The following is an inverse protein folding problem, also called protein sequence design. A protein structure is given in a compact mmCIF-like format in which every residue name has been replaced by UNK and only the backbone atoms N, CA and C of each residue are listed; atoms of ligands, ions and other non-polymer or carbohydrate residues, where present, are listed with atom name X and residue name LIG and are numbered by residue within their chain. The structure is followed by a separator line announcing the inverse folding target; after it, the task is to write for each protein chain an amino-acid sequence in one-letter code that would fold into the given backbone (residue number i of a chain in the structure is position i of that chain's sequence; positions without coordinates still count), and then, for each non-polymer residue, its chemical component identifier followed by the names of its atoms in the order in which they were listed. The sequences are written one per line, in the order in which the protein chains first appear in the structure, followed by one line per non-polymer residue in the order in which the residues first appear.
data_IF_432681584572
#
_entry.id   IF_432681584572
#
_cell.length_a   1.000
_cell.length_b   1.000
_cell.length_c   1.000
_cell.angle_alpha   90.00
_cell.angle_beta   90.00
_cell.angle_gamma   90.00
#
_symmetry.space_group_name_H-M   'P 1'
#
loop_
_entity.id
_entity.type
_entity.pdbx_description
1 polymer ?
#
# COMPACT_ATOMS: atom_id res chain seq x y z
N UNK A 1 -13.16 37.97 -85.53
CA UNK A 1 -14.04 37.18 -85.61
C UNK A 1 -14.89 37.22 -84.08
N UNK A 2 -16.14 36.89 -83.96
CA UNK A 2 -16.75 37.16 -82.68
C UNK A 2 -17.19 35.76 -82.25
N UNK A 3 -18.21 35.65 -81.41
CA UNK A 3 -18.57 36.48 -80.05
C UNK A 3 -18.68 36.38 -78.85
N UNK A 4 -19.20 36.86 -77.72
CA UNK A 4 -19.78 37.17 -76.83
C UNK A 4 -19.60 36.50 -75.81
N UNK A 5 -19.77 37.06 -74.16
CA UNK A 5 -20.78 37.82 -73.52
C UNK A 5 -20.11 38.68 -72.37
N UNK A 6 -20.58 39.47 -71.52
CA UNK A 6 -21.59 40.67 -71.43
C UNK A 6 -20.84 41.23 -70.23
N UNK A 7 -20.48 43.03 -70.02
CA UNK A 7 -21.94 44.08 -69.64
C UNK A 7 -22.44 43.32 -68.39
N UNK A 8 -22.77 44.66 -67.54
CA UNK A 8 -22.36 46.14 -67.51
C UNK A 8 -22.34 46.23 -66.06
N UNK A 9 -22.22 47.93 -65.67
CA UNK A 9 -22.99 48.92 -64.82
C UNK A 9 -23.36 48.78 -63.49
N UNK A 10 -23.54 49.91 -62.48
CA UNK A 10 -23.01 51.03 -61.91
C UNK A 10 -23.05 51.62 -60.80
N UNK A 11 -22.49 52.55 -60.30
CA UNK A 11 -22.32 53.42 -59.59
C UNK A 11 -23.03 53.65 -57.76
N UNK A 12 -22.70 54.34 -57.55
CA UNK A 12 -23.39 54.77 -56.05
C UNK A 12 -24.94 54.95 -55.84
N UNK A 13 -25.34 55.39 -54.58
CA UNK A 13 -25.57 56.37 -54.08
C UNK A 13 -26.34 55.53 -52.62
N UNK A 14 -26.44 56.86 -51.55
CA UNK A 14 -27.06 56.27 -49.88
C UNK A 14 -28.52 56.52 -50.11
N UNK A 15 -28.56 55.29 -48.59
CA UNK A 15 -29.65 55.70 -47.43
C UNK A 15 -29.54 54.46 -46.66
N UNK A 16 -29.14 54.57 -45.05
CA UNK A 16 -29.48 55.20 -43.89
C UNK A 16 -30.98 54.16 -43.97
N UNK A 17 -30.44 54.12 -42.01
CA UNK A 17 -31.39 53.51 -40.94
C UNK A 17 -31.74 51.75 -41.54
N UNK A 18 -31.21 51.39 -40.16
CA UNK A 18 -31.95 50.79 -39.08
C UNK A 18 -31.48 49.73 -38.23
N UNK A 19 -31.60 49.70 -36.38
CA UNK A 19 -30.71 49.51 -35.69
C UNK A 19 -30.45 47.92 -35.35
N UNK A 20 -29.28 47.71 -35.23
CA UNK A 20 -29.16 46.66 -34.33
C UNK A 20 -27.74 46.64 -33.21
N UNK A 21 -28.44 46.48 -32.10
CA UNK A 21 -26.84 46.78 -30.84
C UNK A 21 -26.00 45.77 -30.50
N UNK A 22 -24.77 45.53 -30.87
CA UNK A 22 -24.16 44.55 -30.01
C UNK A 22 -22.67 45.31 -30.32
N UNK A 23 -22.10 45.10 -28.84
CA UNK A 23 -20.75 46.29 -28.53
C UNK A 23 -19.55 44.81 -28.69
N UNK A 24 -18.31 45.72 -30.07
CA UNK A 24 -16.86 44.70 -29.19
C UNK A 24 -16.45 45.23 -28.03
N UNK A 25 -16.44 44.93 -27.54
CA UNK A 25 -15.03 44.68 -26.16
C UNK A 25 -13.97 44.29 -26.54
N UNK A 26 -13.20 45.14 -26.57
CA UNK A 26 -11.94 44.75 -26.73
C UNK A 26 -11.20 43.86 -25.95
N UNK A 27 -10.38 42.74 -26.22
CA UNK A 27 -9.76 41.93 -25.70
C UNK A 27 -8.55 42.83 -25.28
N UNK A 28 -7.99 42.81 -24.00
CA UNK A 28 -6.66 42.97 -23.56
C UNK A 28 -5.60 41.59 -23.70
N UNK A 29 -4.67 42.40 -24.49
CA UNK A 29 -4.06 41.34 -24.06
C UNK A 29 -2.90 41.72 -22.81
N UNK A 30 -3.21 40.63 -21.61
CA UNK A 30 -2.95 40.79 -20.26
C UNK A 30 -1.42 39.99 -20.30
N UNK A 31 -0.12 40.80 -20.13
CA UNK A 31 0.74 39.43 -20.69
C UNK A 31 1.60 39.64 -19.18
N UNK A 32 1.06 38.50 -18.38
CA UNK A 32 0.80 37.75 -17.21
C UNK A 32 2.90 37.08 -17.34
N UNK A 33 3.70 37.79 -16.44
CA UNK A 33 4.72 37.33 -16.34
C UNK A 33 4.60 36.30 -15.65
N UNK A 34 5.17 35.12 -15.37
CA UNK A 34 5.05 33.76 -14.68
C UNK A 34 6.55 33.88 -13.48
N UNK A 35 6.34 34.98 -13.04
CA UNK A 35 7.84 34.29 -11.93
C UNK A 35 7.36 33.25 -11.01
N UNK A 36 8.05 32.06 -11.02
CA UNK A 36 7.31 31.12 -10.15
C UNK A 36 8.26 31.81 -8.61
N UNK A 37 7.59 30.99 -7.59
CA UNK A 37 8.38 31.56 -6.40
C UNK A 37 9.72 30.82 -5.99
N UNK A 38 10.51 31.16 -5.87
CA UNK A 38 12.14 30.91 -5.39
C UNK A 38 12.33 30.59 -4.37
N UNK A 39 11.17 30.37 -3.46
CA UNK A 39 11.82 29.85 -2.25
C UNK A 39 10.23 29.52 -1.59
N UNK A 40 10.10 28.56 -0.81
CA UNK A 40 9.11 27.81 -0.20
C UNK A 40 9.24 28.18 1.65
N UNK A 41 8.85 28.92 1.64
CA UNK A 41 8.86 29.18 3.43
C UNK A 41 7.91 27.73 3.85
N UNK A 42 8.54 26.74 4.29
CA UNK A 42 8.06 25.64 5.59
C UNK A 42 7.52 26.15 6.40
N UNK A 43 6.16 26.48 6.69
CA UNK A 43 5.42 27.03 7.80
C UNK A 43 5.30 25.69 8.54
N UNK A 44 6.15 25.82 9.62
CA UNK A 44 6.44 25.04 10.97
C UNK A 44 5.03 25.20 11.39
N UNK A 45 4.56 24.03 11.53
CA UNK A 45 3.00 23.95 12.36
C UNK A 45 2.46 22.54 12.53
N UNK A 46 2.57 22.53 13.68
CA UNK A 46 1.82 21.29 14.57
C UNK A 46 0.20 21.21 14.50
N UNK A 47 0.36 20.29 14.07
CA UNK A 47 -0.71 19.36 13.34
C UNK A 47 -0.92 18.45 11.98
N UNK A 48 0.65 18.94 11.43
CA UNK A 48 0.53 18.32 9.89
C UNK A 48 1.32 16.87 9.51
N UNK A 49 1.99 16.46 10.94
CA UNK A 49 2.11 14.82 11.27
C UNK A 49 3.33 14.80 10.95
N UNK A 50 4.41 15.71 11.13
CA UNK A 50 5.36 15.32 11.36
C UNK A 50 6.85 16.10 12.32
N UNK A 51 7.03 15.54 13.53
CA UNK A 51 7.37 15.86 14.24
C UNK A 51 8.93 16.73 13.77
N UNK A 52 8.78 18.09 14.13
CA UNK A 52 10.00 19.02 13.91
C UNK A 52 10.68 19.73 14.67
N UNK A 53 12.04 17.96 15.54
CA UNK A 53 12.42 18.63 16.46
C UNK A 53 13.46 19.44 16.49
N UNK A 54 13.46 20.30 15.34
CA UNK A 54 14.70 21.57 14.78
C UNK A 54 13.97 23.29 15.47
N UNK A 55 12.68 22.76 14.93
CA UNK A 55 11.20 23.87 15.74
C UNK A 55 10.58 24.12 16.92
N UNK A 56 11.25 22.59 17.63
CA UNK A 56 11.17 22.79 19.09
C UNK A 56 10.00 21.57 19.73
N UNK A 57 9.13 21.07 18.54
CA UNK A 57 8.16 19.86 18.67
C UNK A 57 8.96 18.76 19.02
N UNK A 58 7.94 18.24 20.36
CA UNK A 58 8.34 17.01 20.75
C UNK A 58 7.19 15.62 20.19
N UNK A 59 6.18 16.11 19.66
CA UNK A 59 5.63 15.45 18.77
C UNK A 59 4.42 15.98 17.91
N UNK A 60 3.75 15.17 17.15
CA UNK A 60 2.90 16.00 16.15
C UNK A 60 1.45 15.35 16.23
N UNK A 61 0.27 15.88 16.65
CA UNK A 61 -1.29 15.63 16.98
C UNK A 61 -1.96 15.01 15.74
N UNK A 62 -1.39 15.61 14.35
CA UNK A 62 -2.16 15.65 13.39
C UNK A 62 -3.38 16.56 13.12
N UNK A 63 -3.85 16.36 11.96
CA UNK A 63 -5.22 16.82 11.65
C UNK A 63 -6.07 15.54 11.19
N UNK A 64 -6.70 15.02 12.16
CA UNK A 64 -7.56 14.01 11.82
C UNK A 64 -8.71 14.27 11.23
N UNK A 65 -9.18 13.66 9.79
CA UNK A 65 -9.14 12.69 9.40
C UNK A 65 -7.95 12.44 9.06
N UNK A 66 -7.54 13.39 7.98
CA UNK A 66 -6.34 13.07 6.99
C UNK A 66 -5.44 12.83 7.45
N UNK A 67 -4.84 13.64 8.51
CA UNK A 67 -3.07 13.43 8.91
C UNK A 67 -3.16 12.46 10.41
N UNK A 68 -2.48 11.42 10.53
CA UNK A 68 -2.31 10.84 11.73
C UNK A 68 -1.29 11.73 12.55
N UNK A 69 -1.15 11.37 14.21
CA UNK A 69 -0.04 11.68 15.08
C UNK A 69 1.05 10.93 14.70
N UNK A 70 2.10 11.53 15.12
CA UNK A 70 3.17 11.21 14.76
C UNK A 70 3.42 11.59 16.56
N UNK A 71 3.80 9.94 17.69
CA UNK A 71 4.54 10.32 18.98
C UNK A 71 6.04 9.46 18.79
N UNK A 72 6.28 9.84 17.58
CA UNK A 72 8.15 8.79 17.49
C UNK A 72 7.81 7.64 17.77
N UNK A 73 9.42 7.01 18.91
CA UNK A 73 9.41 5.75 19.49
C UNK A 73 9.03 5.63 20.54
N UNK A 74 7.88 7.06 21.48
CA UNK A 74 8.41 6.94 22.75
C UNK A 74 6.78 6.73 23.44
N UNK A 75 7.26 6.05 24.45
CA UNK A 75 5.91 5.02 24.89
C UNK A 75 5.90 5.49 26.10
N UNK A 76 4.09 4.76 26.89
CA UNK A 76 3.86 5.19 28.32
C UNK A 76 4.89 4.48 29.13
N UNK A 77 5.67 3.91 28.83
CA UNK A 77 6.59 2.77 29.93
C UNK A 77 8.11 4.07 30.04
N UNK A 78 7.90 4.77 29.57
CA UNK A 78 9.23 5.80 29.00
C UNK A 78 9.39 6.93 30.68
N UNK A 79 7.34 7.07 31.15
CA UNK A 79 7.22 7.99 31.83
C UNK A 79 6.89 7.37 33.20
N UNK A 80 6.72 7.95 33.76
CA UNK A 80 6.15 7.77 35.43
C UNK A 80 4.96 8.67 36.05
N UNK A 81 4.26 8.07 37.07
CA UNK A 81 3.41 7.88 37.64
C UNK A 81 3.34 9.37 38.89
N UNK A 82 2.69 9.66 39.58
CA UNK A 82 3.07 10.94 40.90
C UNK A 82 3.70 10.29 41.73
N UNK A 83 3.88 9.26 41.85
CA UNK A 83 4.95 8.70 42.85
C UNK A 83 6.37 7.65 42.24
N UNK A 84 6.58 8.36 41.23
CA UNK A 84 7.45 7.77 40.15
C UNK A 84 7.62 6.55 40.01
N UNK A 85 6.78 5.82 39.92
CA UNK A 85 6.35 4.07 39.22
C UNK A 85 6.46 4.32 37.63
N UNK A 86 7.05 3.79 37.16
CA UNK A 86 6.92 3.84 35.32
C UNK A 86 5.36 3.52 34.88
N UNK A 87 4.83 3.49 34.22
CA UNK A 87 3.70 3.19 33.67
C UNK A 87 3.49 1.38 32.78
N UNK A 88 3.23 0.63 33.13
CA UNK A 88 3.10 -0.29 32.39
C UNK A 88 2.58 -0.51 31.06
N UNK A 89 1.60 0.40 31.02
CA UNK A 89 0.93 0.01 29.35
C UNK A 89 -0.38 1.87 29.51
N UNK A 90 -0.64 1.56 28.46
CA UNK A 90 -1.19 3.05 27.42
C UNK A 90 -1.56 3.01 26.81
N UNK A 91 -2.22 4.12 25.89
CA UNK A 91 -1.98 4.91 24.52
C UNK A 91 -1.58 6.80 25.09
N UNK A 92 -0.73 6.74 24.49
CA UNK A 92 -0.16 8.31 24.49
C UNK A 92 -0.18 9.01 23.33
N UNK A 93 -0.68 9.97 23.49
CA UNK A 93 -1.26 10.86 22.45
C UNK A 93 0.17 12.54 22.61
N UNK A 94 -0.04 12.71 21.62
CA UNK A 94 0.56 14.34 21.34
C UNK A 94 -0.68 15.33 21.60
N UNK A 95 0.22 16.72 22.72
CA UNK A 95 -0.58 17.89 23.08
C UNK A 95 -0.66 18.50 21.81
N UNK A 96 -2.04 19.12 21.59
CA UNK A 96 -2.37 20.16 20.55
C UNK A 96 -1.77 21.12 20.13
N UNK A 97 -0.73 21.44 21.30
CA UNK A 97 0.62 22.56 20.87
C UNK A 97 1.84 21.91 20.56
N UNK A 98 2.27 20.62 20.55
CA UNK A 98 3.26 19.76 20.24
C UNK A 98 4.51 20.28 21.28
N UNK A 99 4.01 20.56 22.44
CA UNK A 99 4.96 20.68 23.47
C UNK A 99 5.28 19.89 24.40
N UNK A 100 4.44 18.40 24.49
CA UNK A 100 4.69 17.70 25.41
C UNK A 100 3.89 16.67 25.29
N UNK A 101 3.83 15.17 25.64
CA UNK A 101 2.88 14.20 25.27
C UNK A 101 1.88 14.33 26.74
N UNK A 102 0.82 13.89 25.60
CA UNK A 102 -0.70 13.41 26.87
C UNK A 102 -0.59 12.09 27.27
N UNK A 103 -0.21 11.59 28.39
CA UNK A 103 0.21 10.78 29.18
C UNK A 103 -1.34 10.12 29.97
N UNK A 104 -2.65 10.65 30.04
CA UNK A 104 -3.98 10.56 30.31
C UNK A 104 -4.14 8.84 30.84
N UNK A 105 -3.93 8.42 29.08
CA UNK A 105 -4.28 7.40 28.69
C UNK A 105 -2.97 5.90 29.30
N UNK A 106 -2.29 6.73 30.00
CA UNK A 106 -1.13 5.59 30.79
C UNK A 106 -1.40 5.08 31.96
N UNK A 107 -1.08 4.37 32.18
CA UNK A 107 -1.94 3.48 33.27
C UNK A 107 -0.94 1.87 33.94
N UNK A 108 -0.32 2.09 35.24
CA UNK A 108 -0.24 0.88 35.76
C UNK A 108 -1.05 -0.43 36.79
N UNK A 109 -1.66 -1.37 35.99
CA UNK A 109 -2.44 -2.27 36.23
C UNK A 109 -2.25 -3.18 37.64
N UNK A 110 -2.90 -3.09 38.77
CA UNK A 110 -2.32 -3.78 40.02
C UNK A 110 -1.87 -3.17 40.99
N UNK A 111 -1.81 -1.05 40.70
CA UNK A 111 -0.32 -0.81 41.53
C UNK A 111 -1.12 0.00 42.67
N UNK A 112 -2.80 -0.41 42.90
CA UNK A 112 -3.30 -0.11 44.08
C UNK A 112 -4.38 1.29 44.36
N UNK A 113 -4.05 2.12 42.94
CA UNK A 113 -4.21 3.40 42.48
C UNK A 113 -5.11 3.32 41.28
N UNK A 114 -6.76 3.80 41.14
CA UNK A 114 -7.02 3.75 40.17
C UNK A 114 -6.88 5.13 38.93
N UNK A 115 -6.11 5.09 38.11
CA UNK A 115 -5.38 5.82 36.95
C UNK A 115 -7.39 6.00 36.00
N UNK A 116 -7.30 7.15 35.34
CA UNK A 116 -8.03 7.66 34.53
C UNK A 116 -8.40 6.81 33.36
N UNK A 117 -7.22 6.24 32.74
CA UNK A 117 -7.28 5.23 31.51
C UNK A 117 -7.75 3.99 32.12
N UNK A 118 -7.86 3.42 33.24
CA UNK A 118 -8.30 2.16 33.28
C UNK A 118 -10.02 2.29 34.24
N UNK A 119 -10.49 0.89 33.65
CA UNK A 119 -11.94 0.41 34.57
C UNK A 119 -11.92 0.51 35.84
N UNK A 120 -10.08 -0.37 36.74
CA UNK A 120 -10.38 -0.41 37.61
C UNK A 120 -8.68 -0.80 37.91
N UNK A 121 -8.78 -0.63 39.17
CA UNK A 121 -7.19 -1.25 40.11
C UNK A 121 -8.13 -2.20 40.80
N UNK A 122 -7.40 -3.41 41.22
CA UNK A 122 -7.85 -4.33 42.50
C UNK A 122 -8.85 -4.44 42.65
N UNK A 123 -9.45 -3.82 43.62
CA UNK A 123 -11.03 -3.77 44.26
C UNK A 123 -11.25 -2.12 43.57
N UNK A 124 -10.69 -1.35 43.52
CA UNK A 124 -11.54 -0.14 43.03
C UNK A 124 -11.90 0.07 41.49
N UNK A 125 -13.11 0.00 41.67
CA UNK A 125 -14.03 -0.07 40.75
C UNK A 125 -14.49 1.50 40.14
N UNK A 126 -14.12 2.31 40.81
CA UNK A 126 -14.46 4.03 40.25
C UNK A 126 -16.26 4.36 40.91
N UNK A 127 -16.64 3.32 41.85
CA UNK A 127 -17.60 3.44 42.36
C UNK A 127 -18.98 2.22 41.47
N UNK A 128 -18.62 1.51 40.45
CA UNK A 128 -18.69 0.28 39.76
C UNK A 128 -19.62 -0.49 40.84
N UNK A 129 -20.51 -1.33 40.54
CA UNK A 129 -20.96 -2.40 41.04
C UNK A 129 -21.72 -3.03 40.20
N UNK A 130 -22.30 -4.60 40.55
CA UNK A 130 -23.02 -5.63 39.45
C UNK A 130 -24.60 -4.70 39.72
N UNK A 131 -24.45 -4.18 40.29
CA UNK A 131 -26.27 -3.41 40.39
C UNK A 131 -26.56 -2.52 39.57
N UNK A 132 -25.49 -1.48 39.61
CA UNK A 132 -24.95 -0.23 38.57
C UNK A 132 -24.83 -0.42 37.53
N UNK A 133 -24.65 -1.80 37.10
CA UNK A 133 -23.94 -2.56 35.63
C UNK A 133 -25.51 -3.21 35.05
N UNK A 134 -26.54 -3.22 36.13
CA UNK A 134 -27.63 -3.58 35.47
C UNK A 134 -27.50 -5.01 35.61
N UNK A 135 -27.15 -5.68 36.56
CA UNK A 135 -27.30 -6.74 37.39
C UNK A 135 -28.24 -6.93 38.82
N UNK A 136 -28.32 -7.78 39.34
CA UNK A 136 -29.37 -7.75 40.83
C UNK A 136 -28.51 -8.05 41.63
N UNK A 137 -27.21 -8.85 41.58
CA UNK A 137 -26.21 -9.01 42.64
C UNK A 137 -25.16 -9.75 42.33
N UNK A 138 -23.92 -10.26 42.88
CA UNK A 138 -22.83 -10.43 42.64
C UNK A 138 -21.90 -9.91 43.67
N UNK A 139 -20.45 -10.07 42.42
CA UNK A 139 -19.31 -9.07 42.66
C UNK A 139 -18.54 -8.68 41.35
N UNK A 140 -17.70 -7.80 41.38
CA UNK A 140 -17.14 -7.33 40.41
C UNK A 140 -15.41 -8.00 41.08
N UNK A 141 -14.88 -8.20 39.60
CA UNK A 141 -13.24 -8.26 39.77
C UNK A 141 -12.62 -7.55 38.64
N UNK A 142 -11.36 -7.18 38.67
CA UNK A 142 -10.47 -5.96 37.98
C UNK A 142 -9.42 -7.18 37.25
N UNK A 143 -9.44 -7.21 36.00
CA UNK A 143 -8.50 -8.29 35.06
C UNK A 143 -7.30 -8.01 35.61
N UNK A 144 -6.05 -8.68 34.86
CA UNK A 144 -4.48 -8.33 34.83
C UNK A 144 -4.61 -7.30 34.03
N UNK A 145 -5.52 -6.62 32.69
CA UNK A 145 -5.84 -5.60 31.92
C UNK A 145 -6.55 -4.73 32.61
N UNK A 146 -6.80 -4.71 33.75
CA UNK A 146 -7.71 -3.43 34.23
C UNK A 146 -9.20 -2.86 33.68
N UNK A 147 -9.59 -3.82 33.16
CA UNK A 147 -11.01 -4.18 32.68
C UNK A 147 -12.02 -4.85 33.92
N UNK A 148 -13.25 -4.02 34.05
CA UNK A 148 -14.01 -4.52 34.90
C UNK A 148 -14.44 -6.00 34.26
N UNK A 149 -14.71 -7.17 35.03
CA UNK A 149 -15.28 -8.15 34.57
C UNK A 149 -16.80 -8.59 35.49
N UNK A 150 -17.36 -8.93 34.60
CA UNK A 150 -18.82 -8.99 35.35
C UNK A 150 -19.52 -10.33 35.53
N UNK A 151 -18.53 -11.43 34.98
CA UNK A 151 -18.40 -12.52 35.29
C UNK A 151 -19.01 -13.35 36.59
N UNK A 152 -18.36 -12.96 37.61
CA UNK A 152 -19.02 -12.99 38.81
C UNK A 152 -20.53 -12.30 39.44
N UNK A 153 -20.74 -11.33 38.38
CA UNK A 153 -22.58 -10.79 38.91
C UNK A 153 -23.72 -11.99 38.42
N UNK A 154 -24.74 -11.54 39.13
CA UNK A 154 -25.94 -12.26 39.32
C UNK A 154 -26.81 -11.20 38.23
N UNK A 155 -26.96 -12.69 37.18
CA UNK A 155 -28.30 -11.72 36.23
C UNK A 155 -29.50 -12.36 36.59
N UNK A 156 -30.39 -11.21 36.19
CA UNK A 156 -31.86 -11.26 36.79
C UNK A 156 -32.63 -12.20 36.19
N UNK A 157 -32.80 -13.21 37.20
CA UNK A 157 -33.60 -14.83 36.59
C UNK A 157 -34.84 -14.16 37.08
N UNK A 158 -35.95 -14.18 35.25
CA UNK A 158 -37.40 -13.92 35.45
C UNK A 158 -37.90 -14.90 36.29
N UNK A 159 -38.58 -14.77 37.51
CA UNK A 159 -39.29 -15.20 38.12
C UNK A 159 -40.58 -15.59 37.76
N UNK A 160 -41.05 -16.41 36.99
CA UNK A 160 -42.10 -16.57 36.69
C UNK A 160 -42.86 -17.59 38.02
N UNK A 161 -43.75 -16.43 38.57
CA UNK A 161 -44.35 -17.23 39.26
C UNK A 161 -46.04 -17.84 39.04
N UNK A 162 -46.10 -19.47 39.43
CA UNK A 162 -47.63 -19.60 39.60
C UNK A 162 -47.43 -21.29 40.31
N UNK A 163 -48.07 -21.42 41.29
CA UNK A 163 -48.31 -22.78 42.00
C UNK A 163 -50.08 -22.94 41.69
N UNK A 164 -50.26 -24.08 40.66
CA UNK A 164 -51.63 -25.08 40.75
C UNK A 164 -52.43 -24.93 40.02
N UNK A 165 -52.94 -26.45 39.48
CA UNK A 165 -53.94 -26.01 38.58
C UNK A 165 -54.50 -27.22 37.41
N UNK A 166 -54.40 -28.27 37.36
CA UNK A 166 -54.84 -29.31 36.69
C UNK A 166 -55.28 -29.26 35.25
N UNK A 167 -55.50 -29.98 34.30
CA UNK A 167 -56.07 -30.18 33.08
C UNK A 167 -55.52 -31.03 32.23
N UNK A 168 -56.42 -32.15 31.61
CA UNK A 168 -55.89 -33.49 30.83
C UNK A 168 -56.31 -33.05 29.53
N UNK A 169 -55.68 -32.56 28.70
CA UNK A 169 -56.54 -32.56 27.38
C UNK A 169 -55.62 -32.16 26.05
N UNK A 170 -55.72 -33.99 25.09
CA UNK A 170 -55.37 -33.68 23.72
C UNK A 170 -54.43 -33.50 22.91
N UNK A 171 -53.36 -33.65 22.20
CA UNK A 171 -52.49 -33.20 21.12
C UNK A 171 -53.69 -33.14 20.05
N UNK A 172 -53.62 -32.44 18.66
CA UNK A 172 -52.30 -32.92 17.70
C UNK A 172 -51.92 -31.48 17.17
N UNK A 173 -50.64 -31.62 16.41
CA UNK A 173 -50.23 -30.87 15.51
C UNK A 173 -49.16 -29.73 15.58
N UNK A 174 -48.06 -29.95 15.49
CA UNK A 174 -47.14 -28.20 15.11
C UNK A 174 -47.58 -28.30 13.96
N UNK A 175 -46.59 -26.77 13.18
CA UNK A 175 -45.60 -26.35 13.91
C UNK A 175 -45.15 -24.78 14.12
N UNK A 176 -44.18 -23.79 13.67
CA UNK A 176 -44.10 -22.59 14.35
C UNK A 176 -44.24 -22.01 15.81
N UNK A 177 -43.41 -20.98 16.24
CA UNK A 177 -42.26 -20.67 15.44
C UNK A 177 -41.63 -19.66 16.48
N UNK A 178 -40.08 -18.99 15.58
CA UNK A 178 -39.44 -17.56 16.45
C UNK A 178 -39.18 -18.33 17.70
N UNK A 179 -37.02 -18.28 18.04
CA UNK A 179 -36.51 -18.07 19.01
C UNK A 179 -35.73 -17.13 17.78
N UNK A 180 -34.34 -16.53 18.16
CA UNK A 180 -34.43 -15.92 19.35
C UNK A 180 -33.77 -14.37 18.63
N UNK A 181 -33.64 -13.49 20.05
CA UNK A 181 -32.73 -12.24 19.17
C UNK A 181 -32.48 -11.18 20.46
N UNK A 182 -31.21 -10.72 20.47
CA UNK A 182 -29.81 -10.52 19.34
C UNK A 182 -28.78 -10.32 20.53
N UNK A 183 -28.13 -11.67 21.01
CA UNK A 183 -26.76 -10.81 21.58
C UNK A 183 -26.09 -10.44 20.47
N UNK A 184 -25.29 -9.58 20.40
CA UNK A 184 -25.22 -9.56 19.42
C UNK A 184 -22.94 -9.84 19.56
N UNK A 185 -22.63 -11.19 19.21
CA UNK A 185 -21.58 -11.67 19.01
C UNK A 185 -20.72 -10.91 18.64
N UNK A 186 -19.87 -9.88 19.18
CA UNK A 186 -19.14 -8.66 18.39
C UNK A 186 -18.03 -9.69 17.38
N UNK A 187 -17.84 -9.83 16.65
CA UNK A 187 -17.30 -10.98 15.80
C UNK A 187 -16.17 -10.41 15.14
N UNK A 188 -15.01 -10.48 15.67
CA UNK A 188 -13.24 -10.60 15.54
C UNK A 188 -13.30 -11.25 14.09
N UNK A 189 -13.21 -9.72 12.86
CA UNK A 189 -13.31 -9.83 11.83
C UNK A 189 -12.14 -8.89 11.04
N UNK A 190 -11.39 -9.19 9.89
CA UNK A 190 -9.88 -8.55 9.70
C UNK A 190 -10.76 -8.73 8.36
N UNK A 191 -11.18 -7.35 7.42
CA UNK A 191 -11.32 -7.27 5.94
C UNK A 191 -10.04 -6.29 5.41
N UNK A 192 -9.83 -6.65 3.90
CA UNK A 192 -8.59 -6.73 3.48
C UNK A 192 -8.87 -6.21 1.86
N UNK A 193 -8.91 -4.96 1.92
CA UNK A 193 -9.20 -4.14 0.38
C UNK A 193 -7.96 -3.52 -0.56
N UNK A 194 -7.50 -4.10 -1.86
CA UNK A 194 -6.52 -3.53 -2.15
C UNK A 194 -6.51 -3.98 -3.92
N UNK A 195 -5.37 -3.63 -4.22
CA UNK A 195 -4.93 -3.35 -5.88
C UNK A 195 -3.73 -4.32 -6.24
N UNK A 196 -3.65 -5.44 -7.37
CA UNK A 196 -2.82 -6.17 -7.43
C UNK A 196 -3.25 -6.23 -9.13
N UNK A 197 -2.90 -7.37 -10.03
CA UNK A 197 -3.02 -7.69 -11.11
C UNK A 197 -4.33 -8.18 -11.73
N UNK A 198 -5.26 -7.95 -12.85
CA UNK A 198 -6.41 -8.23 -13.14
C UNK A 198 -6.61 -9.91 -13.17
N UNK A 199 -7.18 -10.77 -13.25
CA UNK A 199 -7.30 -11.67 -12.78
C UNK A 199 -6.53 -12.76 -12.18
N UNK A 200 -5.88 -12.26 -11.31
CA UNK A 200 -4.73 -12.80 -10.03
C UNK A 200 -4.93 -13.39 -9.07
N UNK A 201 -4.09 -14.26 -8.74
CA UNK A 201 -4.47 -15.06 -7.50
C UNK A 201 -3.30 -14.12 -6.50
N UNK A 202 -3.82 -13.31 -5.20
CA UNK A 202 -3.41 -12.72 -4.29
C UNK A 202 -3.34 -13.45 -3.11
N UNK A 203 -2.05 -14.20 -2.99
CA UNK A 203 -1.77 -14.89 -1.88
C UNK A 203 -1.40 -13.67 -0.48
N UNK A 204 -2.16 -14.41 0.76
CA UNK A 204 -2.38 -13.55 2.35
C UNK A 204 -1.72 -14.47 2.92
N UNK A 205 -0.59 -13.45 3.68
CA UNK A 205 -0.33 -14.44 4.37
C UNK A 205 -0.57 -13.95 6.09
N UNK A 206 -0.74 -14.56 6.92
CA UNK A 206 -0.83 -14.07 8.63
C UNK A 206 0.92 -14.67 9.04
N UNK A 207 1.31 -13.72 9.58
CA UNK A 207 2.93 -14.54 10.41
C UNK A 207 3.87 -15.31 9.50
N UNK A 208 3.61 -15.02 8.50
CA UNK A 208 4.48 -16.05 7.46
C UNK A 208 3.41 -17.36 6.91
N UNK A 209 2.60 -17.29 7.41
CA UNK A 209 1.54 -18.55 7.00
C UNK A 209 0.47 -18.35 6.41
N UNK A 210 0.72 -18.91 4.99
CA UNK A 210 -0.87 -18.60 4.10
C UNK A 210 -2.26 -18.94 4.71
N UNK A 211 -2.80 -17.90 4.83
CA UNK A 211 -4.13 -17.67 5.52
C UNK A 211 -4.96 -18.04 4.46
N UNK A 212 -5.10 -17.74 3.32
CA UNK A 212 -5.75 -17.12 2.27
C UNK A 212 -5.17 -16.88 0.82
N UNK A 213 -5.85 -17.46 -0.13
CA UNK A 213 -5.72 -16.86 -1.75
C UNK A 213 -6.90 -16.29 -2.26
N UNK A 214 -6.83 -15.11 -2.26
CA UNK A 214 -8.14 -14.52 -3.23
C UNK A 214 -7.75 -13.61 -4.63
N UNK A 215 -8.98 -13.75 -5.41
CA UNK A 215 -8.62 -13.77 -6.92
C UNK A 215 -8.73 -12.46 -6.79
N UNK A 216 -8.20 -11.26 -8.27
CA UNK A 216 -8.77 -10.21 -8.14
C UNK A 216 -10.12 -10.16 -9.29
N UNK A 217 -10.86 -8.75 -9.37
CA UNK A 217 -11.09 -8.91 -10.51
C UNK A 217 -10.62 -7.96 -12.23
N UNK A 218 -11.87 -7.97 -12.51
CA UNK A 218 -10.75 -7.18 -14.08
C UNK A 218 -10.49 -6.16 -13.89
N UNK A 219 -10.51 -5.08 -12.52
CA UNK A 219 -10.01 -4.28 -12.05
C UNK A 219 -8.62 -4.20 -11.47
N UNK A 220 -8.71 -5.12 -11.39
CA UNK A 220 -6.99 -5.33 -10.18
C UNK A 220 -8.27 -5.46 -9.01
N UNK A 221 -9.01 -5.18 -8.80
CA UNK A 221 -9.28 -5.19 -7.46
C UNK A 221 -9.63 -6.33 -6.42
N UNK A 222 -8.87 -6.61 -5.15
CA UNK A 222 -9.24 -7.53 -4.42
C UNK A 222 -10.26 -7.58 -2.92
N UNK A 223 -10.87 -8.12 -2.69
CA UNK A 223 -11.30 -8.20 -1.34
C UNK A 223 -11.31 -9.38 -0.45
N UNK A 224 -10.12 -9.73 0.78
CA UNK A 224 -10.89 -10.55 1.45
C UNK A 224 -11.34 -10.15 3.14
N UNK A 225 -11.74 -11.69 3.75
CA UNK A 225 -12.19 -11.52 5.37
C UNK A 225 -12.14 -12.35 5.77
N UNK A 226 -11.76 -12.72 6.88
CA UNK A 226 -11.88 -13.68 7.52
C UNK A 226 -11.71 -13.26 9.27
N UNK A 227 -12.30 -14.30 9.78
CA UNK A 227 -12.60 -14.05 11.35
C UNK A 227 -11.43 -15.44 12.41
N UNK A 228 -10.96 -16.11 11.68
CA UNK A 228 -9.83 -17.10 12.41
C UNK A 228 -8.41 -16.28 12.57
N UNK A 229 -8.23 -15.01 12.39
CA UNK A 229 -7.26 -14.11 12.96
C UNK A 229 -7.06 -13.81 14.42
N UNK A 230 -6.79 -14.54 15.10
CA UNK A 230 -6.33 -14.13 16.47
C UNK A 230 -6.45 -13.01 16.82
N UNK A 231 -6.51 -11.73 17.77
CA UNK A 231 -6.48 -10.79 18.34
C UNK A 231 -5.11 -10.54 18.79
N UNK A 232 -4.62 -9.65 18.52
CA UNK A 232 -3.20 -8.96 18.80
C UNK A 232 -2.48 -8.25 17.80
N UNK A 233 -1.08 -8.22 17.82
CA UNK A 233 -0.37 -7.88 16.70
C UNK A 233 -0.23 -8.88 15.75
N UNK A 234 -0.62 -8.82 14.46
CA UNK A 234 -0.74 -9.61 13.12
C UNK A 234 0.56 -8.97 12.06
N UNK A 235 1.19 -9.79 11.53
CA UNK A 235 1.97 -9.44 10.63
C UNK A 235 1.19 -9.80 9.14
N UNK A 236 1.27 -9.00 8.62
CA UNK A 236 0.18 -8.96 7.12
C UNK A 236 1.13 -9.35 5.81
N UNK A 237 1.20 -10.34 5.23
CA UNK A 237 2.35 -10.47 3.98
C UNK A 237 1.13 -10.51 2.67
N UNK A 238 1.42 -9.80 1.87
CA UNK A 238 0.73 -10.54 0.33
C UNK A 238 1.55 -10.13 -0.98
N UNK A 239 1.71 -11.14 -1.92
CA UNK A 239 2.20 -11.13 -3.07
C UNK A 239 1.50 -11.96 -4.07
N UNK A 240 1.29 -11.28 -5.18
CA UNK A 240 1.04 -11.72 -6.36
C UNK A 240 1.62 -12.83 -7.70
N UNK A 241 1.30 -13.47 -8.32
CA UNK A 241 2.04 -13.60 -9.97
C UNK A 241 1.29 -13.29 -10.75
N UNK A 242 1.79 -12.52 -11.77
CA UNK A 242 1.13 -11.80 -13.19
C UNK A 242 0.37 -13.21 -13.76
N UNK A 243 0.02 -12.75 -15.12
CA UNK A 243 -0.62 -14.42 -16.05
C UNK A 243 0.63 -14.51 -16.56
N UNK A 244 1.68 -13.85 -16.55
CA UNK A 244 2.98 -14.14 -17.71
C UNK A 244 4.40 -14.93 -16.85
N UNK A 245 3.35 -15.42 -15.36
CA UNK A 245 4.50 -16.23 -14.05
C UNK A 245 5.26 -15.24 -13.45
N UNK A 246 5.77 -13.87 -13.72
CA UNK A 246 6.32 -12.92 -12.65
C UNK A 246 5.68 -12.98 -11.69
N UNK A 247 6.19 -12.45 -10.74
CA UNK A 247 6.01 -12.76 -8.89
C UNK A 247 6.52 -11.43 -8.90
N UNK A 248 5.39 -10.43 -7.69
CA UNK A 248 5.65 -9.33 -7.27
C UNK A 248 6.95 -9.72 -5.96
N UNK A 249 6.93 -8.30 -5.68
CA UNK A 249 7.88 -8.14 -4.06
C UNK A 249 6.79 -8.42 -3.17
N UNK A 250 7.68 -9.17 -2.17
CA UNK A 250 6.26 -9.05 -0.48
C UNK A 250 5.88 -7.85 -0.16
N UNK A 251 4.53 -7.73 -0.20
CA UNK A 251 4.16 -6.34 0.66
C UNK A 251 3.92 -6.63 1.94
N UNK A 252 4.98 -6.35 2.69
CA UNK A 252 4.59 -6.99 4.64
C UNK A 252 3.80 -6.13 5.37
N UNK A 253 2.46 -5.67 5.72
CA UNK A 253 2.29 -4.78 6.94
C UNK A 253 1.99 -5.08 8.47
N UNK A 254 2.06 -4.34 9.10
CA UNK A 254 1.88 -4.96 11.12
C UNK A 254 0.89 -4.18 11.02
N UNK A 255 -0.21 -4.71 11.87
CA UNK A 255 -1.46 -4.45 12.29
C UNK A 255 -1.97 -5.17 13.35
N UNK A 256 -2.72 -4.16 14.42
CA UNK A 256 -3.27 -4.94 15.67
C UNK A 256 -4.36 -5.13 15.10
N UNK A 257 -5.32 -6.64 15.44
CA UNK A 257 -6.66 -7.00 15.35
C UNK A 257 -6.96 -6.75 16.68
N UNK A 258 -8.48 -5.78 16.79
CA UNK A 258 -8.89 -5.87 18.19
C UNK A 258 -10.19 -6.37 18.31
N UNK A 259 -10.18 -7.67 19.42
CA UNK A 259 -10.77 -8.48 19.58
C UNK A 259 -12.90 -7.66 19.78
N UNK A 260 -13.08 -8.57 19.31
CA UNK A 260 -14.81 -7.64 18.78
C UNK A 260 -15.05 -6.83 17.41
N UNK A 261 -14.19 -6.33 16.93
CA UNK A 261 -14.49 -5.39 15.65
C UNK A 261 -13.80 -6.50 14.78
N UNK A 262 -14.39 -4.85 14.01
CA UNK A 262 -13.54 -5.16 12.42
C UNK A 262 -12.61 -4.64 12.17
N UNK A 263 -11.60 -5.48 12.28
CA UNK A 263 -9.95 -4.28 11.49
C UNK A 263 -10.08 -4.68 9.87
N UNK A 264 -10.27 -3.24 9.49
CA UNK A 264 -10.13 -2.59 7.93
C UNK A 264 -8.84 -2.18 7.40
N UNK A 265 -8.56 -3.19 6.51
CA UNK A 265 -7.03 -3.10 6.43
C UNK A 265 -7.28 -2.63 4.39
N UNK A 266 -7.05 -1.09 4.25
CA UNK A 266 -6.97 -0.04 2.97
C UNK A 266 -6.00 -0.15 2.63
N UNK A 267 -5.87 0.04 1.34
CA UNK A 267 -4.81 0.26 0.44
C UNK A 267 -3.49 -0.66 -0.07
N UNK A 268 -4.31 -1.65 0.15
CA UNK A 268 -2.95 -3.35 -0.04
C UNK A 268 -2.59 -2.70 -1.71
N UNK A 269 -1.50 -2.40 -2.10
CA UNK A 269 -1.38 -1.93 -3.19
C UNK A 269 0.06 -2.86 -3.79
N UNK A 270 0.08 -3.87 -4.64
CA UNK A 270 1.10 -4.92 -4.77
C UNK A 270 1.91 -4.17 -5.95
N UNK A 271 2.87 -3.94 -5.22
CA UNK A 271 4.27 -3.46 -6.46
C UNK A 271 4.00 -4.24 -8.22
N UNK A 272 4.35 -3.26 -9.58
CA UNK A 272 4.36 -3.58 -10.28
C UNK A 272 5.09 -5.06 -10.60
N UNK A 273 4.71 -5.85 -11.58
CA UNK A 273 5.78 -6.80 -11.79
C UNK A 273 6.88 -6.35 -13.05
N UNK A 274 7.64 -6.77 -13.31
CA UNK A 274 8.64 -6.40 -14.03
C UNK A 274 9.82 -7.54 -14.99
N UNK A 275 9.96 -7.27 -15.98
CA UNK A 275 11.22 -7.86 -16.64
C UNK A 275 11.47 -6.96 -17.88
N UNK A 276 12.69 -8.08 -18.69
CA UNK A 276 13.35 -7.19 -19.78
C UNK A 276 13.64 -8.14 -20.77
N UNK A 277 13.03 -7.70 -22.23
CA UNK A 277 12.84 -8.09 -23.23
C UNK A 277 14.46 -8.93 -24.36
N UNK A 278 15.41 -8.31 -23.50
CA UNK A 278 16.81 -9.16 -23.29
C UNK A 278 17.67 -8.75 -22.32
N UNK A 279 18.43 -9.75 -22.21
CA UNK A 279 19.47 -9.37 -20.43
C UNK A 279 20.39 -8.42 -21.42
N UNK A 280 20.93 -8.47 -22.30
CA UNK A 280 22.04 -7.74 -23.26
C UNK A 280 21.58 -7.13 -24.46
N UNK A 281 22.04 -5.90 -24.84
CA UNK A 281 22.04 -5.36 -25.82
C UNK A 281 22.90 -4.40 -26.11
N UNK A 282 22.81 -3.84 -27.22
CA UNK A 282 23.80 -2.80 -28.18
C UNK A 282 23.59 -1.58 -27.31
N UNK A 283 24.30 -1.04 -27.00
CA UNK A 283 24.48 0.47 -27.01
C UNK A 283 23.31 1.47 -28.22
N UNK A 284 22.58 2.10 -28.02
CA UNK A 284 21.71 2.93 -29.30
C UNK A 284 20.47 1.99 -29.61
N UNK A 285 20.45 0.82 -29.77
CA UNK A 285 19.58 -0.22 -29.89
C UNK A 285 18.51 -0.14 -28.45
N UNK A 286 16.82 -0.49 -29.32
CA UNK A 286 16.07 -0.18 -28.33
C UNK A 286 16.08 -1.82 -27.73
N UNK A 287 15.63 -1.76 -26.19
CA UNK A 287 14.89 -2.47 -25.02
C UNK A 287 13.56 -2.25 -24.94
N UNK A 288 13.57 -3.12 -24.42
CA UNK A 288 11.98 -3.38 -23.82
C UNK A 288 11.85 -4.16 -22.40
N UNK A 289 11.29 -2.87 -21.79
CA UNK A 289 10.78 -3.48 -20.12
C UNK A 289 9.50 -3.38 -20.10
N UNK A 290 9.04 -4.30 -19.40
CA UNK A 290 7.79 -4.48 -19.59
C UNK A 290 7.70 -5.28 -18.38
N UNK A 291 5.93 -5.65 -17.79
CA UNK A 291 5.33 -6.54 -17.06
C UNK A 291 3.72 -5.98 -16.88
N UNK A 292 3.06 -6.54 -15.14
CA UNK A 292 1.51 -6.53 -15.58
C UNK A 292 1.45 -5.13 -14.08
N UNK A 293 0.17 -4.56 -14.11
CA UNK A 293 -0.07 -3.55 -12.84
C UNK A 293 -1.70 -3.29 -12.81
N UNK A 294 -1.95 -2.94 -12.01
CA UNK A 294 -3.49 -2.14 -12.17
C UNK A 294 -3.66 -1.57 -13.50
N UNK A 295 -5.03 -1.84 -14.37
CA UNK A 295 -5.26 -1.16 -15.60
C UNK A 295 -5.23 0.10 -15.40
N UNK A 296 -4.94 0.79 -16.40
CA UNK A 296 -5.15 1.90 -16.71
C UNK A 296 -4.77 3.21 -15.65
N UNK A 297 -3.52 2.90 -15.20
CA UNK A 297 -2.53 3.00 -14.10
C UNK A 297 -1.43 3.55 -15.25
N UNK A 298 -0.74 4.68 -14.13
CA UNK A 298 0.53 5.53 -14.51
C UNK A 298 1.77 4.45 -13.84
N UNK A 299 2.54 4.91 -14.56
CA UNK A 299 3.83 3.54 -14.45
C UNK A 299 5.29 3.93 -14.20
N UNK A 300 5.81 4.83 -13.14
CA UNK A 300 7.34 5.11 -12.99
C UNK A 300 8.07 3.68 -13.10
N UNK A 301 9.11 4.07 -14.33
CA UNK A 301 10.32 2.81 -14.88
C UNK A 301 11.45 4.04 -14.01
N UNK A 302 12.33 3.60 -12.74
CA UNK A 302 13.45 3.60 -12.70
C UNK A 302 14.65 3.00 -13.44
N UNK A 303 15.36 3.45 -14.03
CA UNK A 303 16.71 2.99 -14.21
C UNK A 303 17.98 3.16 -13.69
N UNK A 304 18.58 2.66 -13.17
CA UNK A 304 19.86 3.15 -12.65
C UNK A 304 20.96 2.88 -13.17
N UNK A 305 21.62 3.95 -13.63
CA UNK A 305 23.02 4.63 -14.74
C UNK A 305 23.52 5.31 -13.79
N UNK A 306 24.74 5.35 -14.73
CA UNK A 306 25.64 6.48 -13.82
C UNK A 306 24.89 7.93 -12.99
N UNK A 307 23.71 8.72 -13.65
CA UNK A 307 22.58 9.09 -13.11
C UNK A 307 21.30 8.12 -13.24
N UNK A 308 19.97 8.40 -12.08
CA UNK A 308 19.11 7.18 -12.35
C UNK A 308 18.02 8.56 -13.49
N UNK A 309 17.77 7.28 -14.42
CA UNK A 309 16.90 8.08 -15.32
C UNK A 309 15.65 7.70 -14.86
N UNK A 310 14.55 8.57 -15.08
CA UNK A 310 13.16 8.17 -14.81
C UNK A 310 12.24 8.23 -15.83
N UNK A 311 11.90 6.91 -16.54
CA UNK A 311 10.56 7.15 -17.54
C UNK A 311 9.39 6.53 -17.04
N UNK A 312 8.38 7.16 -17.76
CA UNK A 312 7.37 7.43 -17.62
C UNK A 312 6.15 6.40 -18.79
N UNK A 313 5.44 5.56 -18.04
CA UNK A 313 4.65 4.62 -19.93
C UNK A 313 2.99 4.53 -18.53
N UNK A 314 2.35 4.16 -19.16
CA UNK A 314 0.68 3.70 -19.06
C UNK A 314 -0.01 2.36 -19.03
N UNK A 315 -0.21 1.52 -18.28
CA UNK A 315 -0.78 0.15 -18.43
C UNK A 315 -2.06 0.70 -19.23
N UNK A 316 -2.54 -0.83 -19.87
CA UNK A 316 -3.41 -1.20 -20.71
C UNK A 316 -4.62 -1.54 -19.69
N UNK A 317 -5.81 -1.48 -20.59
CA UNK A 317 -6.85 -2.42 -20.22
C UNK A 317 -6.72 -3.67 -19.28
N UNK A 318 -6.06 -4.73 -19.46
CA UNK A 318 -5.82 -5.81 -19.45
C UNK A 318 -4.20 -5.36 -18.24
N UNK A 319 -4.00 -4.45 -17.70
CA UNK A 319 -2.96 -4.48 -16.57
C UNK A 319 -1.42 -4.29 -17.02
N UNK A 320 -1.15 -5.01 -18.45
CA UNK A 320 -0.27 -5.08 -18.95
C UNK A 320 0.49 -3.64 -19.36
N UNK A 321 1.55 -3.27 -19.21
CA UNK A 321 2.55 -2.06 -19.44
C UNK A 321 4.19 -2.85 -19.88
N UNK A 322 4.41 -1.49 -20.45
CA UNK A 322 5.48 -1.70 -21.65
C UNK A 322 6.14 -0.49 -21.88
N UNK A 323 7.70 -0.50 -21.76
CA UNK A 323 8.21 0.91 -21.85
C UNK A 323 9.21 0.80 -23.19
N UNK A 324 9.10 0.67 -24.34
CA UNK A 324 10.42 1.15 -25.60
C UNK A 324 11.39 1.61 -25.45
N UNK A 325 12.11 1.64 -24.32
CA UNK A 325 13.36 2.19 -24.36
C UNK A 325 14.78 2.53 -25.11
N UNK A 326 14.79 3.28 -26.08
CA UNK A 326 16.36 3.78 -26.30
C UNK A 326 17.54 3.54 -25.37
N UNK A 327 18.59 3.25 -25.98
CA UNK A 327 19.51 2.49 -24.93
C UNK A 327 21.16 3.34 -24.93
N UNK A 328 20.73 4.65 -26.39
CA UNK A 328 22.28 5.71 -26.52
C UNK A 328 22.66 6.30 -25.41
N UNK A 329 21.34 6.75 -23.86
CA UNK A 329 22.16 7.28 -23.00
C UNK A 329 22.91 6.49 -22.14
N UNK A 330 22.73 5.51 -22.20
CA UNK A 330 23.21 4.26 -21.16
C UNK A 330 24.80 4.48 -21.65
N UNK A 331 25.48 4.00 -20.06
CA UNK A 331 27.14 3.80 -20.47
C UNK A 331 27.15 2.33 -20.95
N UNK A 332 28.44 1.90 -21.03
CA UNK A 332 28.54 0.24 -21.84
C UNK A 332 28.81 -0.93 -20.39
N UNK A 333 27.66 -0.80 -19.59
CA UNK A 333 28.33 -1.14 -18.52
C UNK A 333 26.69 -2.14 -17.98
N UNK A 334 26.32 -2.49 -16.68
CA UNK A 334 25.18 -2.80 -15.80
C UNK A 334 24.19 -1.69 -16.09
N UNK A 335 23.12 -2.12 -16.25
CA UNK A 335 21.98 -1.01 -15.78
C UNK A 335 21.18 -2.28 -14.78
N UNK A 336 20.09 -1.27 -13.65
CA UNK A 336 19.28 -1.97 -13.13
C UNK A 336 18.02 -1.45 -13.21
N UNK A 337 16.81 -1.85 -13.31
CA UNK A 337 15.64 -1.01 -13.27
C UNK A 337 14.65 -1.92 -12.62
N UNK A 338 13.60 -0.49 -12.09
CA UNK A 338 12.82 -0.67 -10.71
C UNK A 338 11.29 0.02 -11.57
N UNK A 339 9.87 -0.63 -11.15
CA UNK A 339 8.74 0.29 -11.77
C UNK A 339 8.18 0.38 -10.05
N UNK A 340 7.46 1.39 -10.21
CA UNK A 340 5.96 1.50 -9.52
C UNK A 340 4.93 2.10 -10.35
N UNK A 341 3.70 1.92 -10.05
CA UNK A 341 2.41 2.47 -10.31
C UNK A 341 2.21 3.72 -9.48
N UNK A 342 1.68 4.42 -10.20
CA UNK A 342 0.88 5.82 -9.45
C UNK A 342 -0.68 5.77 -9.93
N UNK A 343 -1.18 6.28 -9.03
CA UNK A 343 -2.83 6.66 -8.72
C UNK A 343 -3.61 7.62 -8.25
N UNK A 344 -4.16 8.68 -8.88
CA UNK A 344 -5.14 9.42 -7.90
C UNK A 344 -5.92 9.05 -7.52
N UNK A 345 -6.21 9.96 -5.86
CA UNK A 345 -7.02 9.25 -5.26
C UNK A 345 -8.06 10.12 -4.27
N UNK A 346 -8.80 10.96 -4.38
CA UNK A 346 -9.33 11.85 -3.54
C UNK A 346 -8.09 13.18 -3.91
N UNK A 347 -8.00 13.64 -4.92
CA UNK A 347 -6.72 14.55 -5.19
C UNK A 347 -5.25 14.57 -4.59
N UNK A 348 -4.99 12.84 -4.17
CA UNK A 348 -3.82 12.52 -3.72
C UNK A 348 -3.13 11.58 -4.68
N UNK A 349 -1.88 11.56 -4.97
CA UNK A 349 -0.85 11.15 -5.45
C UNK A 349 -0.76 9.60 -4.78
N UNK A 350 -0.97 8.57 -4.65
CA UNK A 350 -0.76 7.52 -4.16
C UNK A 350 0.32 6.46 -5.52
N UNK A 351 1.41 6.21 -4.65
CA UNK A 351 2.43 5.29 -5.18
C UNK A 351 2.58 3.53 -4.75
N UNK A 352 2.68 2.48 -5.53
CA UNK A 352 3.11 1.34 -5.14
C UNK A 352 4.19 1.86 -4.19
N UNK A 353 4.34 0.05 -3.60
CA UNK A 353 6.35 0.18 -3.17
C UNK A 353 6.82 -0.16 -4.80
N UNK A 354 8.05 -0.52 -4.94
CA UNK A 354 9.03 -0.96 -5.92
C UNK A 354 8.53 -2.31 -6.09
N UNK A 355 8.60 -2.69 -7.44
CA UNK A 355 8.88 -3.94 -7.82
C UNK A 355 10.25 -5.04 -7.52
N UNK A 356 10.24 -6.16 -8.37
CA UNK A 356 11.69 -6.62 -8.44
C UNK A 356 12.79 -5.44 -8.87
N UNK A 357 13.98 -5.35 -8.20
CA UNK A 357 14.75 -5.23 -9.26
C UNK A 357 15.63 -5.89 -10.51
N UNK A 358 15.00 -6.22 -11.47
CA UNK A 358 15.66 -6.50 -12.65
C UNK A 358 17.37 -5.99 -13.37
N UNK A 359 18.07 -6.86 -13.79
CA UNK A 359 19.27 -5.82 -14.56
C UNK A 359 19.43 -6.41 -15.82
N UNK A 360 20.51 -5.45 -16.62
CA UNK A 360 20.58 -5.84 -18.15
C UNK A 360 21.51 -5.32 -18.45
N UNK A 361 22.53 -5.90 -19.33
CA UNK A 361 24.45 -4.93 -19.36
C UNK A 361 23.61 -4.68 -20.68
N UNK A 362 24.43 -3.52 -20.86
CA UNK A 362 24.48 -2.91 -22.43
C UNK A 362 26.22 -3.09 -22.84
N UNK A 363 26.44 -3.51 -24.38
CA UNK A 363 27.36 -3.87 -25.02
C UNK A 363 27.72 -2.95 -26.50
N UNK A 364 28.70 -2.90 -26.33
CA UNK A 364 28.95 -2.55 -28.05
C UNK A 364 28.80 -2.55 -29.13
N UNK A 365 29.32 -4.32 -28.77
CA UNK A 365 28.61 -5.16 -29.92
C UNK A 365 27.49 -6.28 -29.52
N UNK A 366 26.56 -5.80 -29.90
CA UNK A 366 25.36 -6.38 -30.10
C UNK A 366 25.68 -7.68 -30.72
N UNK A 367 25.45 -8.55 -29.68
CA UNK A 367 25.20 -10.50 -30.17
C UNK A 367 24.64 -11.30 -29.11
N UNK A 368 24.06 -12.29 -30.06
CA UNK A 368 22.73 -13.44 -29.13
C UNK A 368 23.90 -13.88 -28.81
N UNK A 369 24.83 -14.41 -27.30
CA UNK A 369 25.65 -15.39 -26.99
C UNK A 369 25.82 -16.72 -27.93
N UNK A 370 26.80 -17.08 -28.37
CA UNK A 370 26.32 -18.60 -28.84
C UNK A 370 25.70 -19.51 -28.13
N UNK A 371 26.26 -19.66 -26.66
CA UNK A 371 25.61 -20.52 -25.69
C UNK A 371 24.56 -19.46 -24.36
N UNK A 372 23.43 -19.46 -25.18
CA UNK A 372 22.49 -18.86 -24.50
C UNK A 372 22.30 -19.40 -23.12
N UNK A 373 21.79 -18.02 -22.35
CA UNK A 373 21.60 -18.44 -20.80
C UNK A 373 22.47 -18.84 -20.16
N UNK A 374 23.59 -18.56 -20.61
CA UNK A 374 25.33 -18.92 -19.87
C UNK A 374 25.25 -20.68 -19.50
N UNK A 375 24.84 -21.03 -19.85
CA UNK A 375 25.06 -23.02 -19.61
C UNK A 375 26.12 -23.04 -20.65
N UNK A 376 27.30 -22.73 -19.98
CA UNK A 376 28.60 -23.03 -20.41
C UNK A 376 28.73 -24.65 -21.35
N UNK A 377 28.65 -25.85 -19.99
CA UNK A 377 28.19 -27.01 -20.25
C UNK A 377 27.47 -27.62 -21.10
N UNK A 378 26.35 -26.78 -21.18
CA UNK A 378 24.79 -27.89 -21.65
C UNK A 378 24.25 -28.59 -21.41
N UNK A 379 24.45 -28.83 -19.53
CA UNK A 379 24.02 -29.60 -18.88
C UNK A 379 22.60 -29.50 -18.96
N UNK A 380 22.12 -28.20 -19.08
CA UNK A 380 20.49 -27.70 -18.65
C UNK A 380 20.38 -26.99 -17.34
N UNK A 381 21.89 -26.71 -16.85
CA UNK A 381 22.09 -25.87 -15.89
C UNK A 381 22.89 -24.88 -15.74
N UNK A 382 22.44 -23.48 -14.61
CA UNK A 382 23.56 -22.68 -14.62
C UNK A 382 24.22 -22.98 -13.11
N UNK A 383 25.68 -23.16 -12.82
CA UNK A 383 25.65 -23.80 -11.48
C UNK A 383 27.43 -23.53 -11.72
N UNK A 384 28.00 -24.06 -10.53
CA UNK A 384 29.28 -23.57 -10.37
C UNK A 384 30.27 -24.32 -11.50
N UNK A 385 29.64 -25.23 -12.15
CA UNK A 385 30.16 -25.98 -13.15
C UNK A 385 30.76 -24.77 -13.86
N UNK A 386 29.86 -24.11 -14.41
CA UNK A 386 29.88 -23.36 -15.67
C UNK A 386 30.63 -22.23 -14.76
N UNK A 387 30.43 -21.20 -13.82
CA UNK A 387 31.46 -20.51 -13.73
C UNK A 387 33.19 -20.95 -13.04
N UNK A 388 33.05 -21.96 -13.32
CA UNK A 388 34.56 -22.55 -13.40
C UNK A 388 35.16 -22.20 -15.17
N UNK A 389 34.08 -22.97 -16.16
CA UNK A 389 34.22 -22.51 -17.58
C UNK A 389 34.43 -21.17 -17.62
N UNK A 390 33.29 -20.06 -16.92
CA UNK A 390 33.62 -18.74 -17.52
C UNK A 390 35.06 -18.37 -16.81
N UNK A 391 35.60 -18.28 -15.72
CA UNK A 391 36.69 -18.31 -15.02
C UNK A 391 38.01 -19.06 -16.19
N UNK A 392 37.60 -20.07 -16.47
CA UNK A 392 38.73 -20.39 -17.53
C UNK A 392 38.82 -19.81 -18.68
N UNK A 393 37.94 -19.13 -19.39
CA UNK A 393 37.96 -18.25 -20.27
C UNK A 393 38.12 -17.14 -19.96
N UNK A 394 38.26 -16.47 -18.37
CA UNK A 394 38.64 -15.23 -18.44
C UNK A 394 40.09 -14.21 -19.40
N UNK A 395 39.13 -13.30 -19.39
CA UNK A 395 40.06 -12.17 -20.32
C UNK A 395 40.67 -12.91 -21.69
N UNK A 396 39.74 -13.60 -22.27
CA UNK A 396 40.03 -13.87 -23.62
C UNK A 396 38.50 -13.43 -24.56
N UNK A 397 38.46 -13.81 -25.74
CA UNK A 397 37.78 -13.40 -26.49
C UNK A 397 36.62 -15.00 -27.12
N UNK A 398 36.39 -15.87 -26.00
CA UNK A 398 35.55 -16.93 -26.12
C UNK A 398 33.82 -16.89 -26.09
N UNK A 399 33.47 -16.91 -27.87
CA UNK A 399 32.11 -16.84 -28.17
C UNK A 399 30.99 -17.19 -27.33
N UNK A 400 31.21 -18.35 -26.57
CA UNK A 400 30.23 -19.18 -25.57
C UNK A 400 30.21 -18.42 -23.96
N UNK A 401 31.48 -18.18 -23.89
CA UNK A 401 32.28 -17.49 -22.45
C UNK A 401 31.60 -16.19 -22.12
N UNK A 402 31.37 -15.75 -23.51
CA UNK A 402 31.78 -14.34 -23.48
C UNK A 402 30.28 -13.64 -23.72
N UNK A 403 29.42 -13.64 -22.88
CA UNK A 403 28.08 -13.32 -23.01
C UNK A 403 27.40 -12.52 -22.93
N UNK A 404 28.29 -11.77 -23.24
CA UNK A 404 27.79 -10.29 -23.93
C UNK A 404 28.25 -9.38 -25.40
N UNK A 405 28.98 -10.54 -25.27
CA UNK A 405 29.82 -10.25 -27.32
C UNK A 405 31.16 -8.96 -27.36
N UNK A 406 31.30 -8.84 -26.32
CA UNK A 406 32.26 -7.57 -26.51
C UNK A 406 34.17 -7.80 -26.86
N UNK A 407 33.81 -9.27 -26.91
CA UNK A 407 35.22 -9.46 -26.97
C UNK A 407 36.00 -9.88 -25.98
N UNK A 408 35.62 -9.99 -24.61
CA UNK A 408 36.40 -9.69 -23.93
C UNK A 408 35.56 -10.81 -22.32
N UNK A 409 35.65 -11.19 -21.88
CA UNK A 409 35.21 -12.90 -20.99
C UNK A 409 35.69 -11.68 -19.82
N UNK A 410 34.66 -10.79 -18.67
CA UNK A 410 35.04 -10.62 -17.69
C UNK A 410 34.26 -9.93 -16.70
N UNK A 411 33.95 -9.54 -15.87
CA UNK A 411 32.68 -9.08 -14.71
C UNK A 411 31.73 -9.22 -15.22
N UNK A 412 31.33 -8.74 -16.66
CA UNK A 412 29.55 -8.24 -17.57
C UNK A 412 29.64 -10.13 -17.75
N UNK A 413 29.74 -10.46 -17.81
CA UNK A 413 29.63 -12.39 -18.78
C UNK A 413 29.41 -12.96 -16.88
N UNK A 414 30.08 -12.77 -16.03
CA UNK A 414 30.00 -13.89 -15.20
C UNK A 414 28.45 -12.67 -14.16
N UNK A 415 28.18 -11.76 -14.58
CA UNK A 415 27.15 -10.78 -13.95
C UNK A 415 25.58 -11.53 -14.79
N UNK A 416 26.18 -11.61 -16.03
CA UNK A 416 24.78 -11.83 -17.11
C UNK A 416 24.36 -13.63 -16.16
N UNK A 417 26.02 -14.73 -15.91
CA UNK A 417 25.64 -16.19 -16.02
C UNK A 417 25.06 -16.03 -14.45
N UNK A 418 25.23 -14.74 -13.57
CA UNK A 418 24.62 -14.85 -12.10
C UNK A 418 22.70 -14.90 -11.84
N UNK A 419 22.20 -14.13 -13.37
CA UNK A 419 21.50 -13.91 -13.59
C UNK A 419 20.59 -14.91 -13.79
N UNK A 420 21.32 -16.07 -15.11
CA UNK A 420 20.69 -17.17 -15.07
C UNK A 420 21.29 -18.74 -14.17
N UNK A 421 21.57 -18.10 -12.96
CA UNK A 421 21.87 -18.93 -11.77
C UNK A 421 21.20 -20.03 -11.38
N UNK A 422 20.93 -21.60 -11.24
CA UNK A 422 20.09 -22.43 -11.30
C UNK A 422 20.24 -22.78 -10.03
N UNK A 423 21.13 -22.97 -8.88
CA UNK A 423 21.99 -23.82 -7.96
C UNK A 423 22.63 -24.88 -7.83
#
# INVERSE_FOLDING_TARGET
MAPCKRQFIIWLIFAVLINCTSVFLAANKALANDLLPTSVEILVSCGDGFVEIISGEVCDPGDPPGVPQDVGTTTCQDYYDVFSNPFASGIMACLLDCSDFDISDCYTCGNTNKEAAEDCDTGDFGGATCITLGFVGGSLFCTSECQISTANCEAMEEQGGTPGGGGTGGAPGGPIGYSPGDLNEQETKVVIRGKSYPDADVHILVDGVVTGIVKTDTKADFYFETTEIPSGVASFGFWSEDKDGLKSTLLSLTFRVTLGAVTTITGVYLAPTIDVSSKSVRQGDNITIFGQTVPETEVLIHINSDEEIIEQTNSKDTGEWQLVFNTEPLEVDFHTAKALFQIEAGGNIIKSGFSKSISFAISKQGGEAVCSEADLNHDGRVNLTDFSILLFYWGTDNECADQNQNGIVDLIDFSIMMYYWTG
#
